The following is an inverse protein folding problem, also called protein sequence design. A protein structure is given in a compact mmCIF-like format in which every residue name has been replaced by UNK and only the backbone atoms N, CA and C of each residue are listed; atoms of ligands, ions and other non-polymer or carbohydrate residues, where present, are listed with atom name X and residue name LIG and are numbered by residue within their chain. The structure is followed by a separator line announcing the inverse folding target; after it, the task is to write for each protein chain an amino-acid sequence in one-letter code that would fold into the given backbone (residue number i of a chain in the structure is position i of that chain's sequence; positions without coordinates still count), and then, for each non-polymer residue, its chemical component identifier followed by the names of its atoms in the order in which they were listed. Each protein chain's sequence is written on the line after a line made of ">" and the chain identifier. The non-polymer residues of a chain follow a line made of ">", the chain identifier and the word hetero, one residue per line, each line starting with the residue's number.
data_IF_424831682185
#
_entry.id   IF_424831682185
#
_cell.length_a   1.000
_cell.length_b   1.000
_cell.length_c   1.000
_cell.angle_alpha   90.00
_cell.angle_beta   90.00
_cell.angle_gamma   90.00
#
_symmetry.space_group_name_H-M   'P 1'
#
loop_
_entity.id
_entity.type
_entity.pdbx_description
1 polymer ?
#
# COMPACT_ATOMS: atom_id res chain seq x y z
N UNK A 1 -2.94 -3.59 -19.19
CA UNK A 1 -2.08 -3.78 -18.92
C UNK A 1 -1.20 -4.73 -18.27
N UNK A 2 -1.68 -3.90 -16.97
CA UNK A 2 -1.04 -4.39 -15.25
C UNK A 2 -2.39 -5.37 -14.76
N UNK A 3 -3.25 -5.51 -15.14
CA UNK A 3 -4.19 -6.77 -14.62
C UNK A 3 -3.89 -7.84 -15.38
N UNK A 4 -3.96 -7.68 -16.97
CA UNK A 4 -3.10 -9.00 -17.56
C UNK A 4 -2.01 -9.66 -17.07
N UNK A 5 -1.13 -8.77 -16.52
CA UNK A 5 0.20 -9.29 -15.67
C UNK A 5 0.25 -9.77 -14.42
N UNK A 6 -0.94 -9.04 -14.01
CA UNK A 6 -1.47 -9.79 -12.71
C UNK A 6 -2.04 -11.01 -12.27
N UNK A 7 -3.02 -11.12 -13.33
CA UNK A 7 -3.80 -12.61 -13.48
C UNK A 7 -3.10 -13.50 -14.79
N UNK A 8 -1.04 -12.93 -14.86
CA UNK A 8 -0.62 -14.32 -15.56
C UNK A 8 -0.73 -14.36 -17.17
N UNK A 9 -1.54 -13.69 -17.81
CA UNK A 9 -2.10 -13.40 -19.28
C UNK A 9 -1.16 -12.69 -20.20
N UNK A 10 -0.15 -12.15 -19.43
CA UNK A 10 0.83 -11.46 -19.98
C UNK A 10 2.00 -11.59 -19.39
N UNK A 11 2.95 -11.53 -19.95
CA UNK A 11 4.59 -11.90 -19.61
C UNK A 11 5.10 -10.20 -19.91
N UNK A 12 5.74 -10.00 -18.82
CA UNK A 12 6.41 -8.78 -18.31
C UNK A 12 7.95 -8.69 -17.96
N UNK A 13 9.06 -7.67 -18.11
CA UNK A 13 10.39 -8.02 -17.45
C UNK A 13 10.28 -7.38 -16.41
N UNK A 14 10.91 -8.25 -15.51
CA UNK A 14 10.54 -7.10 -13.89
C UNK A 14 10.78 -6.02 -13.72
N UNK A 15 11.52 -5.29 -14.48
CA UNK A 15 11.83 -3.79 -14.32
C UNK A 15 10.61 -3.03 -14.94
N UNK A 16 10.12 -3.34 -16.14
CA UNK A 16 9.14 -2.99 -17.06
C UNK A 16 7.82 -2.81 -16.00
N UNK A 17 7.11 -4.36 -15.33
CA UNK A 17 6.38 -4.45 -14.32
C UNK A 17 6.53 -2.86 -13.31
N UNK A 18 7.79 -2.90 -12.67
CA UNK A 18 7.54 -2.10 -11.65
C UNK A 18 7.81 -0.31 -12.09
N UNK A 19 8.12 -0.37 -13.67
CA UNK A 19 8.24 1.19 -13.82
C UNK A 19 6.57 1.28 -14.26
N UNK A 20 6.00 0.15 -14.67
CA UNK A 20 4.66 0.77 -15.25
C UNK A 20 3.40 1.20 -14.31
N UNK A 21 3.41 0.35 -12.70
CA UNK A 21 2.96 0.22 -11.99
C UNK A 21 3.48 1.84 -10.91
N UNK A 22 4.21 2.18 -11.12
CA UNK A 22 5.04 3.37 -11.13
C UNK A 22 4.53 4.33 -11.73
N UNK A 23 4.40 4.55 -12.81
CA UNK A 23 3.71 5.63 -14.09
C UNK A 23 2.77 5.49 -13.42
N UNK A 24 1.82 4.45 -13.38
CA UNK A 24 0.34 4.09 -12.57
C UNK A 24 -0.27 4.92 -11.52
N UNK A 25 1.04 5.28 -10.56
CA UNK A 25 0.81 6.01 -9.64
C UNK A 25 1.03 7.94 -9.85
N UNK A 26 2.06 7.93 -10.75
CA UNK A 26 2.47 9.54 -11.65
C UNK A 26 1.11 9.69 -12.11
N UNK A 27 0.55 9.38 -13.30
CA UNK A 27 -0.72 9.22 -13.40
C UNK A 27 -1.84 10.25 -12.84
N UNK A 28 -1.73 10.03 -11.74
CA UNK A 28 -2.86 9.77 -10.56
C UNK A 28 -2.24 11.12 -9.83
N UNK A 29 -0.97 11.58 -9.46
CA UNK A 29 -0.59 12.13 -8.74
C UNK A 29 -0.57 13.67 -8.74
N UNK A 30 -1.09 14.18 -9.77
CA UNK A 30 -1.84 16.18 -9.93
C UNK A 30 -3.38 15.36 -9.48
N UNK A 31 -3.99 14.71 -9.36
CA UNK A 31 -5.49 14.95 -9.01
C UNK A 31 -5.36 14.84 -7.59
N UNK A 32 -4.52 13.97 -6.57
CA UNK A 32 -4.29 13.87 -5.79
C UNK A 32 -3.23 15.02 -5.03
N UNK A 33 -2.74 15.40 -5.89
CA UNK A 33 -2.31 16.71 -5.39
C UNK A 33 -3.55 17.85 -4.99
N UNK A 34 -4.56 18.05 -6.40
CA UNK A 34 -5.57 19.58 -6.38
C UNK A 34 -6.22 18.72 -5.28
N UNK A 35 -6.61 17.46 -5.22
CA UNK A 35 -7.70 17.50 -3.87
C UNK A 35 -7.42 17.55 -2.45
N UNK A 36 -6.26 17.28 -2.34
CA UNK A 36 -5.21 17.63 -0.91
C UNK A 36 -5.17 18.93 -0.80
N UNK A 37 -5.15 20.22 -2.56
CA UNK A 37 -5.02 21.57 -2.02
C UNK A 37 -6.51 22.14 -1.82
N UNK A 38 -7.62 21.33 -2.14
CA UNK A 38 -8.53 21.81 -2.00
C UNK A 38 -9.32 21.23 -0.05
N UNK A 39 -8.61 20.87 0.48
CA UNK A 39 -8.95 20.24 1.56
C UNK A 39 -9.49 18.64 1.75
N UNK A 40 -9.80 18.31 0.76
CA UNK A 40 -10.53 16.89 0.72
C UNK A 40 -8.97 15.78 0.76
N UNK A 41 -9.26 14.92 2.02
CA UNK A 41 -8.56 13.65 2.52
C UNK A 41 -8.66 12.87 1.43
N UNK A 42 -7.45 12.17 1.12
CA UNK A 42 -7.68 10.89 -0.32
C UNK A 42 -7.31 9.80 0.88
N UNK A 43 -7.62 8.75 0.15
CA UNK A 43 -7.44 7.18 0.64
C UNK A 43 -7.12 5.97 -0.39
N UNK A 44 -5.97 5.73 -0.04
CA UNK A 44 -5.22 4.90 -1.49
C UNK A 44 -5.16 3.22 -0.58
N UNK A 45 -6.23 2.26 -1.60
CA UNK A 45 -5.97 1.31 -1.27
C UNK A 45 -4.37 0.93 -1.85
N UNK A 46 -3.06 0.47 -1.37
CA UNK A 46 -2.07 0.70 -1.62
C UNK A 46 -1.16 2.10 -2.48
N UNK A 47 -0.01 2.04 -2.04
CA UNK A 47 0.30 3.24 -2.97
C UNK A 47 2.43 2.30 -3.14
N UNK A 48 3.09 3.73 -3.21
CA UNK A 48 4.86 3.37 -3.38
C UNK A 48 4.97 2.38 -2.62
N UNK A 49 4.96 2.14 -1.48
CA UNK A 49 5.47 1.43 -0.31
C UNK A 49 5.01 -0.59 -1.02
N UNK A 50 3.79 -0.98 -1.36
CA UNK A 50 3.56 -1.49 -2.29
C UNK A 50 4.73 -2.08 -3.77
N UNK A 51 4.15 -1.33 -4.32
CA UNK A 51 5.20 -1.11 -5.06
C UNK A 51 6.56 -1.51 -5.28
N UNK A 52 7.47 -0.67 -4.00
CA UNK A 52 8.91 -1.48 -3.68
C UNK A 52 8.92 -2.65 -2.95
N UNK A 53 7.95 -3.14 -2.26
CA UNK A 53 7.90 -4.54 -1.27
C UNK A 53 7.51 -5.56 -2.33
N UNK A 54 6.29 -5.56 -3.10
CA UNK A 54 6.27 -6.53 -3.97
C UNK A 54 7.86 -6.75 -5.13
N UNK A 55 8.27 -5.74 -5.47
CA UNK A 55 9.21 -5.62 -6.45
C UNK A 55 10.61 -6.31 -5.97
N UNK A 56 10.80 -5.39 -5.10
CA UNK A 56 12.08 -6.25 -3.83
C UNK A 56 11.90 -7.44 -3.23
N UNK A 57 10.70 -7.47 -3.37
CA UNK A 57 10.53 -8.97 -2.13
C UNK A 57 10.23 -10.12 -2.95
N UNK A 58 9.41 -9.92 -3.95
CA UNK A 58 8.93 -11.11 -4.95
C UNK A 58 9.80 -11.65 -6.33
N UNK A 59 10.50 -10.34 -6.42
CA UNK A 59 10.50 -10.38 -7.86
C UNK A 59 12.02 -9.99 -7.88
N UNK A 60 12.37 -9.40 -7.09
CA UNK A 60 13.99 -9.94 -6.13
C UNK A 60 14.97 -8.74 -6.99
N UNK A 61 14.18 -7.58 -7.26
CA UNK A 61 14.66 -6.28 -7.79
C UNK A 61 14.96 -5.61 -7.10
N UNK A 62 16.48 -4.62 -6.59
CA UNK A 62 17.23 -3.99 -6.02
C UNK A 62 16.20 -3.05 -5.35
N UNK A 63 16.69 -3.03 -3.77
CA UNK A 63 15.61 -2.09 -3.13
C UNK A 63 15.73 -0.49 -3.15
N UNK A 64 16.93 -0.54 -3.25
CA UNK A 64 17.17 1.17 -3.49
C UNK A 64 16.74 1.64 -4.73
N UNK A 65 16.96 0.86 -5.74
CA UNK A 65 16.14 1.23 -6.88
C UNK A 65 14.72 1.27 -7.14
N UNK A 66 14.26 -0.04 -6.56
CA UNK A 66 13.17 0.56 -6.59
C UNK A 66 12.25 1.31 -5.83
N UNK A 67 13.08 1.99 -5.24
CA UNK A 67 12.98 3.30 -3.97
C UNK A 67 12.91 4.66 -4.50
N UNK A 68 14.08 4.53 -5.38
CA UNK A 68 14.32 5.64 -5.99
C UNK A 68 13.63 5.61 -7.42
N UNK A 69 12.78 4.81 -7.77
CA UNK A 69 11.88 4.86 -9.19
C UNK A 69 10.35 5.91 -8.30
N UNK A 70 10.45 5.78 -6.88
CA UNK A 70 8.74 6.31 -6.89
C UNK A 70 9.13 7.86 -5.97
N UNK A 71 10.51 8.17 -5.94
CA UNK A 71 10.74 9.54 -5.73
C UNK A 71 10.13 10.51 -6.53
N UNK A 72 9.77 11.27 -5.69
CA UNK A 72 8.65 13.20 -6.39
C UNK A 72 7.27 12.55 -6.12
N UNK A 73 6.86 11.44 -5.68
CA UNK A 73 5.15 11.57 -5.61
C UNK A 73 5.29 11.82 -4.32
N UNK A 74 3.74 11.72 -4.17
CA UNK A 74 3.25 13.03 -2.77
C UNK A 74 3.14 12.19 -1.51
N UNK A 75 4.07 12.15 -0.49
CA UNK A 75 3.86 11.41 0.61
C UNK A 75 2.98 11.18 1.27
N UNK A 76 2.97 10.05 2.37
CA UNK A 76 1.85 10.15 3.10
C UNK A 76 2.24 11.07 4.50
N UNK A 77 1.04 11.55 5.05
CA UNK A 77 1.34 11.91 6.71
C UNK A 77 0.71 10.60 7.11
N UNK A 78 0.17 9.48 6.94
CA UNK A 78 -0.37 8.28 7.54
C UNK A 78 0.03 7.40 6.75
N UNK A 79 0.83 6.45 7.44
CA UNK A 79 0.47 4.81 6.39
C UNK A 79 -0.11 3.76 7.30
N UNK A 80 -1.39 2.98 7.35
CA UNK A 80 -2.30 1.82 7.79
C UNK A 80 -1.42 0.44 6.89
N UNK A 81 -1.07 -0.40 7.89
CA UNK A 81 -0.06 -1.52 7.40
C UNK A 81 -1.52 -2.65 7.98
N UNK A 82 -1.89 -3.18 7.24
CA UNK A 82 -2.71 -4.56 7.81
C UNK A 82 -1.83 -6.05 7.95
N UNK A 83 -1.86 -6.11 9.28
CA UNK A 83 -0.59 -7.60 9.42
C UNK A 83 -1.78 -8.30 9.68
N UNK A 84 -2.09 -9.58 8.64
CA UNK A 84 -2.56 -10.83 8.75
C UNK A 84 -1.64 -11.62 9.21
N UNK A 85 -1.83 -13.13 9.47
CA UNK A 85 -0.94 -14.16 9.82
C UNK A 85 -1.31 -14.80 8.48
N UNK A 86 -0.05 -15.54 7.97
CA UNK A 86 0.18 -15.99 6.89
C UNK A 86 -1.06 -17.53 6.55
N UNK A 87 -1.29 -17.58 7.56
CA UNK A 87 -1.71 -19.11 8.07
C UNK A 87 -2.84 -18.87 7.75
N UNK A 88 -3.66 -17.71 7.94
CA UNK A 88 -5.09 -17.63 7.88
C UNK A 88 -4.89 -16.54 6.06
N UNK A 89 -3.73 -16.59 5.66
CA UNK A 89 -4.32 -15.57 4.15
C UNK A 89 -3.81 -16.46 3.08
N UNK A 90 -3.65 -17.98 3.19
CA UNK A 90 -3.25 -19.03 2.45
C UNK A 90 -4.88 -20.03 2.32
N UNK A 91 -5.39 -20.03 3.27
CA UNK A 91 -6.93 -20.49 3.39
C UNK A 91 -7.71 -19.47 2.73
N UNK A 92 -7.99 -18.31 2.45
CA UNK A 92 -8.86 -17.26 1.32
C UNK A 92 -8.86 -17.91 -0.01
N UNK A 93 -9.95 -17.57 -0.30
CA UNK A 93 -10.40 -18.57 -1.26
C UNK A 93 -10.31 -17.39 -2.59
N UNK A 94 -9.64 -17.72 -3.33
CA UNK A 94 -8.83 -17.37 -4.46
C UNK A 94 -7.36 -17.10 -4.55
N UNK A 95 -6.46 -17.45 -3.29
CA UNK A 95 -5.21 -17.43 -3.14
C UNK A 95 -4.27 -18.30 -4.09
N UNK A 96 -3.26 -18.25 -4.82
CA UNK A 96 -2.87 -18.53 -6.05
C UNK A 96 -3.05 -18.42 -7.19
N UNK A 97 -4.44 -17.16 -7.83
CA UNK A 97 -4.74 -16.84 -9.12
C UNK A 97 -3.90 -16.05 -9.61
N UNK A 98 -3.56 -14.86 -8.61
CA UNK A 98 -2.64 -13.81 -9.28
C UNK A 98 -1.06 -14.29 -8.89
N UNK A 99 -0.28 -13.39 -9.94
CA UNK A 99 1.19 -13.71 -9.95
C UNK A 99 1.82 -13.98 -8.96
N UNK A 100 1.56 -13.11 -7.78
CA UNK A 100 1.97 -13.03 -6.00
C UNK A 100 1.79 -14.13 -4.86
N UNK A 101 0.72 -14.66 -5.26
CA UNK A 101 -0.12 -15.39 -4.30
C UNK A 101 0.42 -16.78 -3.66
N UNK A 102 1.31 -16.57 -3.57
CA UNK A 102 2.20 -17.93 -3.11
C UNK A 102 2.94 -17.78 -1.82
N UNK A 103 3.25 -18.39 -0.70
CA UNK A 103 3.94 -18.32 0.44
C UNK A 103 5.19 -17.88 0.33
N UNK A 104 5.89 -18.20 -0.47
CA UNK A 104 7.59 -17.36 -0.63
C UNK A 104 7.77 -16.18 -0.80
N UNK A 105 6.91 -15.95 -1.65
CA UNK A 105 6.91 -14.22 -2.55
C UNK A 105 6.15 -13.77 -1.09
N UNK A 106 4.88 -13.90 -0.34
CA UNK A 106 4.46 -13.17 0.53
C UNK A 106 5.11 -12.88 1.75
N UNK A 107 6.55 -14.17 2.31
CA UNK A 107 7.33 -13.85 3.11
C UNK A 107 8.78 -12.79 2.82
N UNK A 108 8.73 -13.36 1.81
CA UNK A 108 9.61 -11.90 1.02
C UNK A 108 9.04 -10.41 1.01
N UNK A 109 7.88 -10.22 0.54
CA UNK A 109 7.52 -9.31 0.51
C UNK A 109 7.10 -8.52 2.30
N UNK A 110 6.72 -9.18 2.34
CA UNK A 110 6.85 -9.32 4.33
C UNK A 110 7.95 -8.72 4.87
N UNK A 111 9.15 -9.31 4.86
CA UNK A 111 10.11 -8.76 5.17
C UNK A 111 10.98 -7.35 4.38
N UNK A 112 10.23 -7.24 3.51
CA UNK A 112 10.86 -6.11 2.56
C UNK A 112 9.61 -4.47 3.48
N UNK A 113 8.27 -5.06 3.81
CA UNK A 113 7.23 -3.82 4.53
C UNK A 113 8.03 -3.93 5.67
N UNK A 114 8.86 -4.39 6.80
CA UNK A 114 9.65 -4.68 7.89
C UNK A 114 10.47 -3.65 7.61
N UNK A 115 11.29 -3.18 6.99
CA UNK A 115 12.06 -1.96 6.55
C UNK A 115 11.27 -0.81 6.74
N UNK A 116 10.14 -0.57 6.80
CA UNK A 116 9.20 0.50 6.93
C UNK A 116 8.47 0.84 8.25
N UNK A 117 8.72 -0.33 9.02
CA UNK A 117 7.93 0.05 10.55
C UNK A 117 8.10 1.34 10.63
N UNK A 118 9.48 1.30 10.88
CA UNK A 118 9.99 2.32 11.80
C UNK A 118 10.21 4.42 11.10
N UNK A 119 9.22 4.37 10.31
CA UNK A 119 8.80 5.49 9.89
C UNK A 119 7.44 6.14 11.11
N UNK A 120 7.63 7.62 11.20
CA UNK A 120 6.82 7.92 12.49
C UNK A 120 5.03 7.98 11.85
N UNK A 121 5.11 8.08 10.77
CA UNK A 121 3.78 7.78 10.01
C UNK A 121 3.28 6.62 9.91
N UNK A 122 4.03 5.77 10.32
CA UNK A 122 3.48 3.95 9.87
C UNK A 122 3.16 2.98 11.00
N UNK A 123 1.67 2.65 10.86
CA UNK A 123 0.81 2.33 12.12
C UNK A 123 0.23 0.96 11.48
N UNK A 124 0.87 -0.05 12.60
CA UNK A 124 0.57 -1.70 12.30
C UNK A 124 -0.73 -1.65 12.85
N UNK A 125 -1.71 -2.15 12.14
CA UNK A 125 -2.82 -3.16 12.27
C UNK A 125 -2.85 -4.38 12.21
N UNK A 126 -3.09 -5.03 13.69
CA UNK A 126 -3.27 -6.95 13.75
C UNK A 126 -4.42 -7.14 13.27
N UNK A 127 -4.66 -7.06 11.49
CA UNK A 127 -5.80 -7.16 11.14
C UNK A 127 -6.21 -9.14 11.24
N UNK A 128 -5.63 -10.10 12.04
CA UNK A 128 -6.05 -11.40 12.26
C UNK A 128 -6.78 -11.94 13.34
N UNK A 129 -7.47 -10.93 14.19
CA UNK A 129 -7.83 -10.88 15.56
C UNK A 129 -9.85 -10.59 15.58
N UNK A 130 -10.10 -9.90 14.61
CA UNK A 130 -11.38 -9.33 14.87
C UNK A 130 -11.75 -9.13 13.29
N UNK A 131 -13.52 -9.24 13.29
CA UNK A 131 -14.36 -8.89 12.21
C UNK A 131 -14.18 -7.37 11.88
N UNK A 132 -13.72 -6.37 13.10
CA UNK A 132 -14.13 -4.42 13.38
C UNK A 132 -12.38 -4.78 12.48
N UNK A 133 -12.00 -4.90 11.80
CA UNK A 133 -10.73 -4.43 10.75
C UNK A 133 -10.98 -2.37 10.85
N UNK A 134 -12.00 -2.36 10.46
CA UNK A 134 -12.54 -1.17 9.36
C UNK A 134 -12.70 0.07 11.20
N UNK A 135 -12.94 -0.75 12.03
CA UNK A 135 -12.85 0.56 13.28
C UNK A 135 -11.49 0.76 13.75
N UNK A 136 -11.00 -0.49 13.75
CA UNK A 136 -9.45 -0.18 14.51
C UNK A 136 -9.30 0.71 13.00
N UNK A 137 -8.70 0.74 11.87
CA UNK A 137 -8.25 2.07 11.08
C UNK A 137 -8.96 3.20 10.68
N UNK A 138 -10.56 3.21 11.52
CA UNK A 138 -10.83 4.33 11.59
C UNK A 138 -10.44 5.47 12.84
N UNK A 139 -10.16 4.37 13.86
CA UNK A 139 -9.79 5.15 15.49
C UNK A 139 -8.08 5.18 15.32
N UNK A 140 -7.33 4.61 14.27
CA UNK A 140 -5.95 5.15 14.12
C UNK A 140 -6.41 6.42 12.79
N UNK A 141 -6.75 6.46 12.36
CA UNK A 141 -7.12 8.15 11.28
C UNK A 141 -7.63 8.82 12.11
N UNK A 142 -8.67 8.51 12.76
CA UNK A 142 -9.11 9.95 13.47
C UNK A 142 -8.15 10.14 14.69
N UNK A 143 -7.80 9.39 15.86
CA UNK A 143 -6.78 9.70 16.55
C UNK A 143 -5.04 10.46 15.73
N UNK A 144 -4.73 10.72 14.68
CA UNK A 144 -4.22 11.39 14.32
C UNK A 144 -4.54 12.41 13.49
N UNK A 145 -6.11 12.77 13.06
CA UNK A 145 -6.97 13.90 12.68
C UNK A 145 -6.83 15.14 13.89
N UNK A 146 -7.47 14.21 14.94
CA UNK A 146 -8.21 15.18 16.04
C UNK A 146 -8.67 16.47 16.08
N UNK A 147 -9.77 17.05 14.67
CA UNK A 147 -10.69 17.49 14.96
C UNK A 147 -11.69 17.21 13.55
N UNK A 148 -12.40 16.20 13.52
CA UNK A 148 -14.11 16.07 12.89
C UNK A 148 -14.32 14.98 13.52
N UNK A 149 -15.62 14.93 12.82
CA UNK A 149 -16.63 13.13 13.33
C UNK A 149 -17.43 13.18 11.76
N UNK A 150 -17.04 12.05 11.49
CA UNK A 150 -18.51 11.11 10.45
C UNK A 150 -18.21 9.58 10.51
N UNK A 151 -19.46 8.78 10.50
CA UNK A 151 -19.53 7.63 9.70
C UNK A 151 -18.95 6.39 8.76
N UNK A 152 -19.20 5.47 9.62
CA UNK A 152 -19.17 4.13 8.88
C UNK A 152 -18.58 4.00 7.26
N UNK A 153 -17.95 3.31 6.94
CA UNK A 153 -17.68 2.01 6.11
C UNK A 153 -16.53 1.57 5.20
N UNK A 154 -16.12 0.51 5.29
CA UNK A 154 -15.03 -0.41 4.40
C UNK A 154 -13.58 -0.01 5.27
N UNK A 155 -12.80 -0.86 5.07
CA UNK A 155 -11.37 -1.46 5.23
C UNK A 155 -10.33 -1.24 4.43
N UNK A 156 -9.37 -0.30 4.34
CA UNK A 156 -8.30 0.47 3.33
C UNK A 156 -6.94 0.24 3.94
N UNK A 157 -6.06 0.44 3.43
CA UNK A 157 -4.74 0.80 3.33
C UNK A 157 -5.20 2.26 3.59
N UNK A 158 -4.68 3.22 4.43
CA UNK A 158 -4.98 4.98 3.94
C UNK A 158 -3.91 5.23 4.43
N UNK A 159 -3.48 6.20 3.39
CA UNK A 159 -2.37 7.02 2.88
C UNK A 159 -2.93 8.44 2.91
N UNK A 160 -3.13 9.25 4.30
CA UNK A 160 -3.54 10.48 4.15
C UNK A 160 -2.15 11.27 3.48
N UNK A 161 -2.05 12.24 2.80
CA UNK A 161 -0.86 12.94 2.60
C UNK A 161 -1.59 14.53 2.69
N UNK A 162 -1.00 15.21 3.42
CA UNK A 162 -1.22 16.71 3.71
C UNK A 162 -0.25 17.32 3.48
N UNK A 163 -0.18 18.52 2.54
CA UNK A 163 0.77 19.89 2.33
C UNK A 163 1.35 20.07 3.58
N UNK A 164 2.46 20.08 4.02
CA UNK A 164 3.05 20.71 5.01
C UNK A 164 3.88 22.09 4.28
N UNK A 165 2.69 23.16 4.50
CA UNK A 165 3.17 24.38 4.00
C UNK A 165 4.24 24.87 4.95
N UNK A 166 5.19 25.37 4.46
CA UNK A 166 6.34 26.07 4.87
C UNK A 166 6.30 27.57 4.59
#
# INVERSE_FOLDING_TARGET
>A
MLDGYLGKSIKMAPQVSHLLFTANRWELNNYIKENLENGIDVVCDRYSFSGIAYSSGAINLDFEWCKSREQGLISPDIVVFLEVNLDLSSTRSGFGVEIYENISDQISVRKVYQKFSNYSFWRNINASQSPDVSLNIYSTYYSFNSNIIFDSTYLFQLTKIKYLQN
#
